data_IF_416166304330
#
_entry.id   IF_416166304330
#
_cell.length_a   1.000
_cell.length_b   1.000
_cell.length_c   1.000
_cell.angle_alpha   90.00
_cell.angle_beta   90.00
_cell.angle_gamma   90.00
#
_symmetry.space_group_name_H-M   'P 1'
#
loop_
_entity.id
_entity.type
_entity.pdbx_description
1 polymer ?
#
# COMPACT_ATOMS: atom_id res chain seq x y z
N UNK A 1 3.20 -13.87 7.16
CA UNK A 1 1.69 -13.64 6.56
C UNK A 1 0.99 -12.84 7.21
N UNK A 2 1.00 -12.27 8.83
CA UNK A 2 0.56 -11.09 8.91
C UNK A 2 0.88 -10.05 8.41
N UNK A 3 1.35 -9.41 8.38
CA UNK A 3 1.40 -8.19 7.29
C UNK A 3 0.53 -7.73 6.09
N UNK A 4 1.22 -9.11 5.13
CA UNK A 4 0.84 -8.86 3.89
C UNK A 4 -0.54 -9.19 3.91
N UNK A 5 -1.40 -10.10 4.65
CA UNK A 5 -3.34 -10.30 5.18
C UNK A 5 -3.44 -9.03 5.30
N UNK A 6 -3.08 -8.26 6.37
CA UNK A 6 -3.14 -6.80 7.24
C UNK A 6 -2.97 -5.88 6.07
N UNK A 7 -2.15 -5.61 5.04
CA UNK A 7 -2.08 -4.74 3.90
C UNK A 7 -3.29 -4.81 3.17
N UNK A 8 -3.69 -6.45 2.62
CA UNK A 8 -4.71 -6.90 1.74
C UNK A 8 -6.07 -6.08 2.36
N UNK A 9 -6.66 -6.48 3.73
CA UNK A 9 -7.16 -6.08 4.10
C UNK A 9 -7.47 -4.62 4.07
N UNK A 10 -6.98 -3.64 4.28
CA UNK A 10 -6.69 -2.23 4.68
C UNK A 10 -7.02 -1.84 3.05
N UNK A 11 -6.49 -2.06 2.25
CA UNK A 11 -6.39 -2.10 0.84
C UNK A 11 -8.39 -1.85 0.52
N UNK A 12 -8.63 -3.11 0.85
CA UNK A 12 -10.23 -3.96 1.16
C UNK A 12 -11.39 -2.79 1.25
N UNK A 13 -10.34 -2.48 2.42
CA UNK A 13 -11.39 -1.59 3.22
C UNK A 13 -11.34 0.07 3.28
N UNK A 14 -10.45 0.75 2.13
CA UNK A 14 -9.91 1.58 1.47
C UNK A 14 -11.04 1.94 0.35
N UNK A 15 -10.75 0.80 -0.16
CA UNK A 15 -11.60 0.50 -1.64
C UNK A 15 -13.35 0.16 -0.99
N UNK A 16 -13.43 -0.19 -0.10
CA UNK A 16 -15.05 -0.43 0.28
C UNK A 16 -15.72 -1.62 0.22
N UNK A 17 -14.44 -2.48 -0.30
CA UNK A 17 -14.63 -3.82 -0.83
C UNK A 17 -14.86 -5.07 -0.01
N UNK A 18 -15.70 -5.79 -0.20
CA UNK A 18 -16.17 -6.97 1.67
C UNK A 18 -15.49 -8.25 1.16
N UNK A 19 -14.95 -8.27 -0.45
CA UNK A 19 -14.39 -9.88 -0.37
C UNK A 19 -13.42 -9.15 -1.63
N UNK A 20 -12.52 -10.29 -2.32
CA UNK A 20 -11.51 -10.44 -2.93
C UNK A 20 -12.56 -9.86 -4.66
N UNK A 21 -13.43 -11.09 -4.77
CA UNK A 21 -13.99 -10.58 -5.94
C UNK A 21 -14.49 -9.31 -6.15
N UNK A 22 -15.89 -8.66 -5.18
CA UNK A 22 -15.61 -6.77 -4.94
C UNK A 22 -14.74 -6.29 -5.29
N UNK A 23 -13.36 -6.40 -4.53
CA UNK A 23 -12.41 -5.95 -4.94
C UNK A 23 -11.75 -5.71 -6.20
N UNK A 24 -11.41 -7.13 -6.76
CA UNK A 24 -11.04 -6.95 -7.96
C UNK A 24 -11.66 -6.49 -9.27
N UNK A 25 -13.30 -6.23 -9.12
CA UNK A 25 -14.05 -5.91 -10.28
C UNK A 25 -14.68 -4.18 -9.71
N UNK A 26 -14.18 -3.75 -8.81
CA UNK A 26 -14.41 -2.26 -8.27
C UNK A 26 -13.30 -1.39 -8.02
N UNK A 27 -11.88 -1.80 -7.59
CA UNK A 27 -10.64 -0.67 -7.13
C UNK A 27 -10.63 -0.07 -8.49
N UNK A 28 -10.13 0.72 -8.33
CA UNK A 28 -9.86 1.71 -9.58
C UNK A 28 -8.36 2.48 -9.66
N UNK A 29 -7.39 1.86 -10.51
CA UNK A 29 -6.02 2.72 -10.67
C UNK A 29 -6.06 3.85 -11.23
N UNK A 30 -5.32 4.93 -10.84
CA UNK A 30 -5.06 6.29 -11.34
C UNK A 30 -3.31 6.43 -11.78
N UNK A 31 -2.75 6.73 -13.65
CA UNK A 31 -1.50 6.59 -13.62
C UNK A 31 -0.85 7.73 -12.42
N UNK A 32 0.06 7.67 -12.07
CA UNK A 32 0.78 8.19 -11.43
C UNK A 32 2.00 8.78 -11.86
N UNK A 33 3.37 9.86 -11.73
CA UNK A 33 4.33 10.00 -12.34
C UNK A 33 5.61 9.68 -11.55
N UNK A 34 6.61 9.46 -12.04
CA UNK A 34 7.98 9.40 -10.87
C UNK A 34 8.39 10.09 -9.67
N UNK A 35 7.58 11.24 -10.03
CA UNK A 35 7.89 12.11 -9.05
C UNK A 35 6.65 11.69 -7.69
N UNK A 36 5.22 10.82 -7.97
CA UNK A 36 4.08 10.78 -7.44
C UNK A 36 4.97 9.71 -6.63
N UNK A 37 5.65 8.71 -7.74
CA UNK A 37 6.57 7.25 -6.76
C UNK A 37 7.09 7.98 -5.48
N UNK A 38 7.83 8.80 -5.53
CA UNK A 38 8.83 9.32 -4.35
C UNK A 38 8.04 9.72 -3.61
N UNK A 39 6.91 9.97 -4.01
CA UNK A 39 5.39 11.00 -3.29
C UNK A 39 5.35 9.93 -2.03
N UNK A 40 4.81 9.00 -2.95
CA UNK A 40 4.38 7.58 -1.89
C UNK A 40 4.86 7.03 -0.72
N UNK A 41 6.28 6.93 -1.23
CA UNK A 41 7.16 6.22 -0.18
C UNK A 41 7.38 7.13 1.14
N UNK A 42 7.91 7.02 2.02
CA UNK A 42 8.99 7.69 2.99
C UNK A 42 9.49 8.80 2.65
N UNK A 43 9.41 10.00 2.57
CA UNK A 43 10.75 10.87 1.89
C UNK A 43 10.65 12.07 3.00
N UNK A 44 12.18 12.36 3.21
CA UNK A 44 12.41 13.99 4.13
C UNK A 44 12.66 13.35 5.10
N UNK A 45 12.81 11.92 5.60
CA UNK A 45 12.60 11.64 6.98
C UNK A 45 13.86 10.71 7.16
N UNK A 46 14.21 10.75 8.44
CA UNK A 46 15.19 9.30 8.94
C UNK A 46 14.32 8.57 9.84
N UNK A 47 14.77 6.99 8.85
CA UNK A 47 14.15 6.02 9.73
C UNK A 47 14.91 5.56 10.49
N UNK A 48 14.21 5.66 11.96
CA UNK A 48 14.78 5.29 13.39
C UNK A 48 14.92 4.03 14.05
N UNK A 49 14.00 3.19 13.41
CA UNK A 49 12.89 2.14 13.63
C UNK A 49 13.21 1.39 12.34
N UNK A 50 12.95 0.06 12.19
CA UNK A 50 12.21 -0.99 11.19
C UNK A 50 10.70 -1.18 11.50
N UNK A 51 10.08 -1.14 10.07
CA UNK A 51 8.85 -1.66 10.28
C UNK A 51 8.34 -2.73 10.01
N UNK A 52 7.76 -3.73 9.97
CA UNK A 52 7.68 -5.05 9.85
C UNK A 52 7.21 -5.48 8.87
N UNK A 53 6.81 -4.67 8.31
CA UNK A 53 5.95 -4.56 6.59
C UNK A 53 6.61 -3.16 5.82
N UNK A 54 7.56 -2.56 6.08
CA UNK A 54 8.10 -1.98 4.87
C UNK A 54 9.59 -1.46 4.97
N UNK A 55 10.29 -2.04 3.86
CA UNK A 55 11.90 -2.03 4.22
C UNK A 55 11.96 -1.45 2.97
N UNK A 56 13.27 -0.52 3.11
CA UNK A 56 13.91 -0.02 1.78
C UNK A 56 14.60 -0.49 1.32
N UNK A 57 14.37 -1.78 0.03
CA UNK A 57 15.23 -2.78 -0.70
C UNK A 57 15.32 -2.37 -1.72
N UNK A 58 16.51 -2.15 -2.36
CA UNK A 58 16.98 -2.10 -4.34
C UNK A 58 16.91 -3.48 -4.39
#
# INVERSE_FOLDING_TARGET
>A
IFQMMGGLRAAMGYCGCKDLEDFRERAGFVRITSSGIRESHPHSVHITKEAPNYSYRR
#
